data_IF_406361129422
#
_entry.id   IF_406361129422
#
_cell.length_a   1.000
_cell.length_b   1.000
_cell.length_c   1.000
_cell.angle_alpha   90.00
_cell.angle_beta   90.00
_cell.angle_gamma   90.00
#
_symmetry.space_group_name_H-M   'P 1'
#
loop_
_entity.id
_entity.type
_entity.pdbx_description
1 polymer ?
#
# COMPACT_ATOMS: atom_id res chain seq x y z
N UNK A 1 -2.27 11.66 24.48
CA UNK A 1 -2.89 10.35 23.45
C UNK A 1 -2.04 10.71 21.97
N UNK A 2 -1.22 10.21 21.18
CA UNK A 2 -1.14 10.31 19.98
C UNK A 2 -2.28 10.26 18.77
N UNK A 3 -2.74 11.53 18.06
CA UNK A 3 -3.46 11.64 17.21
C UNK A 3 -3.84 10.07 16.17
N UNK A 4 -3.03 9.57 16.37
CA UNK A 4 -3.13 7.93 15.22
C UNK A 4 -3.78 6.74 15.92
N UNK A 5 -3.72 6.45 17.24
CA UNK A 5 -4.28 5.84 18.24
C UNK A 5 -5.54 5.96 18.22
N UNK A 6 -6.15 7.29 17.88
CA UNK A 6 -7.63 7.41 18.65
C UNK A 6 -8.32 7.86 17.42
N UNK A 7 -7.83 7.97 16.10
CA UNK A 7 -8.04 7.61 15.03
C UNK A 7 -8.48 6.13 14.45
N UNK A 8 -7.88 5.37 14.41
CA UNK A 8 -7.91 3.79 14.45
C UNK A 8 -8.67 3.45 15.10
N UNK A 9 -9.03 4.13 16.56
CA UNK A 9 -9.56 2.82 18.40
C UNK A 9 -11.33 3.80 17.42
N UNK A 10 -11.68 5.17 17.43
CA UNK A 10 -12.98 5.40 16.73
C UNK A 10 -13.50 4.95 15.83
N UNK A 11 -12.45 4.63 14.36
CA UNK A 11 -13.19 3.95 13.08
C UNK A 11 -13.20 1.79 13.48
N UNK A 12 -12.85 1.31 14.51
CA UNK A 12 -13.38 0.01 14.93
C UNK A 12 -14.06 0.14 15.51
N UNK A 13 -14.47 0.92 16.82
CA UNK A 13 -15.39 1.00 17.60
C UNK A 13 -16.62 0.83 16.57
N UNK A 14 -16.59 1.99 15.46
CA UNK A 14 -17.55 2.05 14.82
C UNK A 14 -18.19 1.04 13.74
N UNK A 15 -17.26 -0.20 13.39
CA UNK A 15 -17.38 -1.35 12.82
C UNK A 15 -18.35 -2.43 13.53
N UNK A 16 -19.22 -2.24 12.75
CA UNK A 16 -20.32 -4.35 13.22
C UNK A 16 -19.57 -5.44 12.84
N UNK A 17 -20.22 -6.05 13.87
CA UNK A 17 -18.99 -7.53 14.17
C UNK A 17 -18.83 -7.97 12.71
N UNK A 18 -19.95 -7.85 11.96
CA UNK A 18 -18.97 -8.63 10.52
C UNK A 18 -18.82 -7.73 9.37
N UNK A 19 -18.82 -6.30 9.61
CA UNK A 19 -17.78 -5.21 8.72
C UNK A 19 -16.41 -5.51 9.24
N UNK A 20 -15.99 -6.07 10.60
CA UNK A 20 -15.10 -6.51 10.98
C UNK A 20 -14.24 -7.72 10.28
N UNK A 21 -15.09 -8.72 10.45
CA UNK A 21 -14.73 -10.32 10.01
C UNK A 21 -14.31 -9.57 8.43
N UNK A 22 -14.98 -9.50 7.21
CA UNK A 22 -14.63 -9.04 6.18
C UNK A 22 -13.53 -7.96 5.58
N UNK A 23 -13.02 -7.46 6.87
CA UNK A 23 -11.81 -6.93 7.09
C UNK A 23 -10.68 -7.44 7.59
N UNK A 24 -10.79 -8.70 8.04
CA UNK A 24 -9.38 -9.52 8.37
C UNK A 24 -8.81 -10.52 7.04
N UNK A 25 -9.48 -10.34 6.30
CA UNK A 25 -8.55 -10.83 4.52
C UNK A 25 -7.76 -9.99 3.96
N UNK A 26 -7.18 -10.29 2.88
CA UNK A 26 -6.26 -9.10 2.13
C UNK A 26 -6.97 -8.67 1.33
N UNK A 27 -7.76 -9.38 0.70
CA UNK A 27 -9.24 -8.80 -0.16
C UNK A 27 -10.51 -7.69 0.79
N UNK A 28 -10.04 -6.90 1.68
CA UNK A 28 -10.85 -6.38 2.10
C UNK A 28 -12.41 -5.58 1.56
N UNK A 29 -13.30 -6.16 2.14
CA UNK A 29 -14.31 -5.45 1.60
C UNK A 29 -14.90 -4.41 1.80
N UNK A 30 -15.52 -3.40 1.01
CA UNK A 30 -16.07 -1.66 1.35
C UNK A 30 -16.79 -1.99 2.42
N UNK A 31 -16.54 -0.54 3.20
CA UNK A 31 -17.93 -0.14 4.61
C UNK A 31 -18.75 1.09 3.58
N UNK A 32 -19.39 0.72 2.48
CA UNK A 32 -20.32 1.79 2.35
C UNK A 32 -20.50 2.71 3.17
N UNK A 33 -21.38 2.69 4.06
CA UNK A 33 -21.82 3.63 5.09
C UNK A 33 -21.43 4.25 5.56
N UNK A 34 -19.63 3.89 5.86
CA UNK A 34 -18.58 4.72 6.27
C UNK A 34 -17.85 5.40 5.32
N UNK A 35 -18.19 5.15 3.87
CA UNK A 35 -17.34 5.74 2.90
C UNK A 35 -16.19 4.89 2.81
N UNK A 36 -15.88 3.71 3.31
CA UNK A 36 -14.29 2.96 3.39
C UNK A 36 -14.33 2.07 2.14
N UNK A 37 -13.53 2.64 1.52
CA UNK A 37 -13.35 1.74 0.09
C UNK A 37 -13.16 0.14 0.18
N UNK A 38 -13.17 -0.31 -0.79
CA UNK A 38 -12.45 -1.85 -0.81
C UNK A 38 -11.11 -1.85 -0.80
N UNK A 39 -10.19 -2.16 -0.07
CA UNK A 39 -8.96 -2.53 0.36
C UNK A 39 -8.06 -3.64 0.03
N UNK A 40 -7.06 -3.45 -0.88
CA UNK A 40 -6.51 -4.49 -1.28
C UNK A 40 -4.93 -4.88 -0.61
N UNK A 41 -4.54 -5.34 0.60
CA UNK A 41 -3.64 -4.70 1.48
C UNK A 41 -2.20 -5.48 1.02
N UNK A 42 -2.55 -6.85 0.41
CA UNK A 42 -1.18 -7.99 -0.18
C UNK A 42 -0.56 -7.31 -0.98
N UNK A 43 0.36 -6.42 -1.27
CA UNK A 43 1.33 -6.41 -1.88
C UNK A 43 2.94 -6.45 -1.66
N UNK A 44 3.73 -6.55 -2.32
CA UNK A 44 4.98 -7.57 -2.80
C UNK A 44 5.97 -5.87 -3.07
N UNK A 45 6.73 -6.36 -2.58
CA UNK A 45 8.18 -4.98 -2.57
C UNK A 45 9.41 -5.65 -2.18
N UNK A 46 10.04 -7.04 -1.86
CA UNK A 46 11.17 -7.32 -1.16
C UNK A 46 12.27 -6.66 -1.52
N UNK A 47 12.60 -6.45 -3.41
CA UNK A 47 13.86 -5.91 -4.09
C UNK A 47 13.15 -5.42 -5.43
N UNK A 48 12.20 -4.44 -5.15
CA UNK A 48 11.56 -4.11 -6.39
C UNK A 48 9.89 -4.39 -5.84
N UNK A 49 9.06 -3.48 -6.75
CA UNK A 49 7.47 -3.69 -6.35
C UNK A 49 7.19 -5.05 -7.42
N UNK A 50 6.60 -5.80 -7.03
CA UNK A 50 6.16 -7.31 -7.65
C UNK A 50 4.80 -6.66 -8.79
N UNK A 51 4.24 -7.87 -9.45
CA UNK A 51 3.24 -8.39 -9.78
C UNK A 51 2.49 -9.09 -9.30
N UNK A 52 3.22 -10.24 -8.40
CA UNK A 52 2.74 -11.02 -8.28
C UNK A 52 1.62 -10.80 -6.57
N UNK A 53 0.36 -10.97 -6.54
CA UNK A 53 0.01 -11.01 -5.36
C UNK A 53 -1.44 -10.16 -6.08
N UNK A 54 -2.77 -9.36 -5.48
CA UNK A 54 -3.48 -8.74 -6.10
C UNK A 54 -3.29 -7.48 -5.92
N UNK A 55 -2.08 -7.04 -5.53
CA UNK A 55 -2.74 -5.65 -4.50
C UNK A 55 -1.55 -4.49 -5.33
N UNK A 56 -1.08 -5.19 -6.46
CA UNK A 56 -0.05 -4.13 -7.39
C UNK A 56 -0.50 -4.96 -8.66
N UNK A 57 -0.56 -3.86 -10.14
CA UNK A 57 -1.03 -4.45 -11.06
C UNK A 57 -0.32 -3.49 -13.12
N UNK A 58 0.58 -3.95 -13.00
CA UNK A 58 1.15 -3.05 -13.86
C UNK A 58 0.37 -2.30 -15.05
N UNK A 59 0.59 -1.45 -15.84
CA UNK A 59 0.22 -0.90 -16.70
C UNK A 59 0.41 -0.38 -17.79
N UNK A 60 -0.51 0.55 -19.58
CA UNK A 60 0.76 1.54 -19.79
C UNK A 60 1.39 2.48 -19.80
N UNK A 61 0.89 2.86 -18.74
CA UNK A 61 1.58 4.65 -17.67
C UNK A 61 2.39 3.84 -17.10
N UNK A 62 2.44 3.09 -16.14
CA UNK A 62 3.06 2.12 -15.16
C UNK A 62 3.64 0.96 -15.93
N UNK A 63 4.40 0.65 -16.91
CA UNK A 63 4.84 -0.78 -17.24
C UNK A 63 5.69 -1.33 -16.62
N UNK A 64 6.26 -0.95 -15.13
CA UNK A 64 7.17 -1.96 -14.65
C UNK A 64 7.62 -0.92 -13.21
N UNK A 65 8.38 -1.76 -12.56
CA UNK A 65 9.23 -1.60 -11.10
C UNK A 65 10.95 -1.50 -11.30
N UNK A 66 11.57 -0.85 -10.97
CA UNK A 66 12.80 -1.42 -11.02
C UNK A 66 13.32 -2.48 -10.46
N UNK A 67 14.11 -3.79 -10.66
CA UNK A 67 14.61 -4.89 -10.05
C UNK A 67 15.46 -4.63 -9.46
N UNK A 68 15.92 -4.37 -8.08
CA UNK A 68 17.08 -4.66 -7.26
C UNK A 68 17.75 -5.38 -7.04
N UNK A 69 19.19 -5.81 -7.09
CA UNK A 69 19.85 -6.94 -5.97
C UNK A 69 19.24 -7.56 -5.10
N UNK A 70 18.43 -8.88 -5.29
CA UNK A 70 18.38 -9.42 -3.87
C UNK A 70 18.85 -9.29 -2.54
N UNK A 71 17.91 -9.10 -1.68
CA UNK A 71 18.47 -8.64 -0.02
C UNK A 71 20.13 -9.32 -0.07
N UNK A 72 20.03 -10.52 0.08
CA UNK A 72 21.55 -10.90 0.42
C UNK A 72 22.87 -10.67 -0.80
N UNK A 73 22.38 -10.15 -1.84
CA UNK A 73 23.46 -8.99 -2.80
C UNK A 73 23.55 -7.99 -1.99
N UNK A 74 22.26 -7.37 -1.55
CA UNK A 74 22.15 -5.88 -0.52
C UNK A 74 22.90 -5.42 0.14
N UNK A 75 21.95 -6.74 1.17
CA UNK A 75 23.27 -6.75 2.55
C UNK A 75 24.82 -6.67 2.41
N UNK A 76 25.28 -7.66 1.10
CA UNK A 76 26.49 -8.18 1.19
C UNK A 76 27.57 -6.87 0.86
N UNK A 77 26.90 -5.54 0.36
CA UNK A 77 27.98 -4.39 0.33
C UNK A 77 28.04 -3.68 1.45
N UNK A 78 27.85 -4.38 2.81
CA UNK A 78 27.81 -3.48 4.23
C UNK A 78 27.35 -2.23 3.69
N UNK A 79 26.30 -1.32 3.21
CA UNK A 79 26.29 -0.18 2.97
C UNK A 79 24.98 -0.11 3.45
N UNK A 80 24.68 0.78 4.79
CA UNK A 80 23.54 0.56 5.42
C UNK A 80 22.67 2.06 4.40
N UNK A 81 23.78 3.07 3.97
CA UNK A 81 22.95 4.04 2.92
C UNK A 81 22.10 3.57 1.83
N UNK A 82 22.63 2.33 1.11
CA UNK A 82 22.50 1.85 0.13
C UNK A 82 21.35 1.25 0.09
N UNK A 83 20.96 0.21 1.14
CA UNK A 83 20.07 -0.52 1.50
C UNK A 83 19.02 0.36 1.80
N UNK A 84 19.11 1.42 2.72
CA UNK A 84 17.63 2.68 2.81
C UNK A 84 17.31 3.12 1.36
N UNK A 85 18.31 3.70 0.97
CA UNK A 85 18.15 4.39 -0.75
C UNK A 85 17.68 3.41 -1.51
N UNK A 86 17.62 2.00 -1.44
CA UNK A 86 16.95 1.15 -2.65
C UNK A 86 15.29 1.10 -2.03
N UNK A 87 15.26 1.19 -0.43
CA UNK A 87 13.74 0.91 0.14
C UNK A 87 12.96 2.35 -0.21
N UNK A 88 13.84 3.24 -0.08
CA UNK A 88 13.27 4.52 -0.42
C UNK A 88 12.73 4.43 -1.79
N UNK A 89 14.15 4.36 -3.08
CA UNK A 89 13.51 4.64 -4.57
C UNK A 89 12.64 3.32 -5.02
N UNK A 90 12.41 2.24 -3.84
CA UNK A 90 10.55 0.94 -4.41
C UNK A 90 9.94 1.71 -3.91
N UNK A 91 10.00 2.57 -3.07
CA UNK A 91 8.64 3.05 -2.41
C UNK A 91 7.94 4.29 -3.18
N UNK A 92 9.01 5.10 -2.96
CA UNK A 92 8.86 6.80 -3.83
C UNK A 92 8.42 6.99 -5.28
N UNK A 93 8.46 5.73 -6.42
CA UNK A 93 8.47 6.31 -7.78
C UNK A 93 7.00 5.43 -8.51
N UNK A 94 7.30 3.90 -7.89
CA UNK A 94 6.22 3.13 -8.29
C UNK A 94 5.18 3.45 -7.59
N UNK A 95 5.44 3.17 -6.20
CA UNK A 95 4.24 2.82 -5.28
C UNK A 95 3.36 3.99 -5.23
N UNK A 96 3.98 5.43 -5.03
CA UNK A 96 3.13 6.46 -5.30
C UNK A 96 2.63 7.06 -6.28
N UNK A 97 3.31 6.55 -7.86
CA UNK A 97 2.37 6.43 -8.85
C UNK A 97 1.51 5.90 -9.20
N UNK A 98 1.47 4.74 -8.95
CA UNK A 98 0.29 3.53 -8.83
C UNK A 98 -0.83 4.00 -8.09
N UNK A 99 -0.30 4.62 -6.49
CA UNK A 99 -1.48 4.87 -5.66
C UNK A 99 -2.47 6.22 -6.44
N UNK A 100 -1.71 7.17 -6.82
CA UNK A 100 -1.98 8.12 -7.32
C UNK A 100 -3.10 7.80 -8.84
N UNK A 101 -2.43 7.12 -9.62
CA UNK A 101 -3.33 6.80 -10.69
C UNK A 101 -4.70 5.66 -10.16
N UNK A 102 -4.56 5.03 -9.40
CA UNK A 102 -5.39 4.17 -9.23
C UNK A 102 -6.64 5.03 -8.27
N UNK A 103 -6.15 5.75 -7.44
CA UNK A 103 -7.16 6.74 -6.74
C UNK A 103 -7.58 7.46 -6.78
N UNK A 104 -6.54 8.39 -8.21
CA UNK A 104 -7.51 10.01 -8.24
C UNK A 104 -8.34 9.31 -10.05
N UNK A 105 -8.49 8.39 -10.57
CA UNK A 105 -9.68 7.75 -11.80
C UNK A 105 -11.08 7.62 -10.57
N UNK A 106 -10.65 6.90 -9.38
CA UNK A 106 -11.87 7.19 -8.39
C UNK A 106 -11.82 8.13 -8.10
N UNK A 107 -13.17 8.77 -8.27
CA UNK A 107 -14.21 9.77 -7.51
C UNK A 107 -13.88 9.93 -5.86
N UNK A 108 -12.54 9.46 -5.70
CA UNK A 108 -12.31 10.44 -4.32
C UNK A 108 -10.89 11.55 -4.23
N UNK A 109 -11.34 12.71 -5.19
CA UNK A 109 -10.57 13.50 -4.41
C UNK A 109 -10.46 13.86 -3.19
N UNK A 110 -9.01 13.44 -2.50
CA UNK A 110 -8.82 14.09 -1.46
C UNK A 110 -8.71 15.40 -1.35
N UNK A 111 -10.49 15.99 -0.79
CA UNK A 111 -10.72 17.22 0.03
C UNK A 111 -10.67 16.87 0.81
N UNK A 112 -9.56 17.47 2.17
CA UNK A 112 -9.64 17.67 3.50
C UNK A 112 -9.85 16.56 4.32
N UNK A 113 -8.65 15.91 4.76
CA UNK A 113 -7.57 16.00 5.78
C UNK A 113 -6.92 16.44 6.19
#
# INVERSE_FOLDING_TARGET
>A
MTGKVCRVDDLVKRLTLQEKIVNLVDNASSIDRLGIPKYEWWSEALHGVSYVGPGTHFSSVVPGATSFPQVILTASSFNETLFKTNGQACYITPVKAWYNIIFTNTSIKCNNF
#
